data_IF_189093371420
#
_entry.id   IF_189093371420
#
_cell.length_a   1.000
_cell.length_b   1.000
_cell.length_c   1.000
_cell.angle_alpha   90.00
_cell.angle_beta   90.00
_cell.angle_gamma   90.00
#
_symmetry.space_group_name_H-M   'P 1'
#
loop_
_entity.id
_entity.type
_entity.pdbx_description
1 polymer ?
#
# COMPACT_ATOMS: atom_id res chain seq x y z
N UNK A 1 -14.70 2.44 -28.96
CA UNK A 1 -13.72 2.11 -27.96
C UNK A 1 -14.46 1.94 -26.45
N UNK A 2 -16.16 2.05 -26.64
CA UNK A 2 -16.53 2.36 -25.00
C UNK A 2 -16.76 0.72 -24.65
N UNK A 3 -16.80 -0.29 -24.87
CA UNK A 3 -16.20 -1.55 -24.43
C UNK A 3 -14.92 -2.17 -23.99
N UNK A 4 -13.64 -0.87 -24.05
CA UNK A 4 -12.65 -1.26 -23.94
C UNK A 4 -11.92 -0.69 -22.12
N UNK A 5 -13.18 0.73 -22.39
CA UNK A 5 -13.19 1.48 -21.18
C UNK A 5 -14.09 0.79 -19.74
N UNK A 6 -14.81 0.23 -20.36
CA UNK A 6 -15.48 -0.39 -19.24
C UNK A 6 -14.88 -1.77 -19.30
N UNK A 7 -13.86 -2.60 -19.56
CA UNK A 7 -13.28 -3.46 -18.95
C UNK A 7 -12.14 -2.82 -18.22
N UNK A 8 -11.87 -2.24 -18.78
CA UNK A 8 -10.09 -1.73 -17.80
C UNK A 8 -11.01 -1.26 -16.33
N UNK A 9 -12.17 -0.50 -16.47
CA UNK A 9 -12.48 0.31 -14.96
C UNK A 9 -13.28 -0.98 -14.24
N UNK A 10 -14.17 -2.04 -14.63
CA UNK A 10 -13.98 -3.16 -14.04
C UNK A 10 -12.45 -4.01 -13.77
N UNK A 11 -11.94 -4.29 -13.90
CA UNK A 11 -10.65 -4.91 -13.88
C UNK A 11 -9.76 -3.53 -12.78
N UNK A 12 -9.64 -2.44 -12.63
CA UNK A 12 -9.04 -1.65 -11.70
C UNK A 12 -10.04 -1.74 -10.53
N UNK A 13 -11.39 -1.54 -10.85
CA UNK A 13 -11.92 -2.06 -8.97
C UNK A 13 -11.84 -3.44 -8.35
N UNK A 14 -11.63 -4.55 -9.62
CA UNK A 14 -11.41 -5.80 -8.79
C UNK A 14 -9.95 -5.64 -8.19
N UNK A 15 -8.95 -5.11 -8.96
CA UNK A 15 -7.56 -4.64 -8.43
C UNK A 15 -7.17 -3.73 -6.94
N UNK A 16 -8.50 -3.40 -7.46
CA UNK A 16 -8.33 -1.42 -6.00
C UNK A 16 -9.11 -2.93 -4.55
N UNK A 17 -10.39 -3.59 -5.20
CA UNK A 17 -11.11 -4.43 -4.45
C UNK A 17 -9.76 -5.40 -3.60
N UNK A 18 -9.31 -6.29 -4.35
CA UNK A 18 -7.62 -7.22 -4.25
C UNK A 18 -6.70 -6.46 -2.85
N UNK A 19 -6.63 -5.21 -3.44
CA UNK A 19 -5.26 -4.73 -2.48
C UNK A 19 -6.46 -4.37 -1.18
N UNK A 20 -7.31 -3.28 -0.96
CA UNK A 20 -8.13 -3.48 0.21
C UNK A 20 -8.08 -5.17 1.40
N UNK A 21 -8.57 -6.21 0.02
CA UNK A 21 -8.43 -7.48 1.06
C UNK A 21 -7.64 -7.76 1.61
N UNK A 22 -6.13 -7.70 0.89
CA UNK A 22 -4.44 -7.75 1.54
C UNK A 22 -4.93 -6.81 2.63
N UNK A 23 -4.79 -5.96 2.93
CA UNK A 23 -4.85 -4.68 4.27
C UNK A 23 -5.56 -5.44 5.06
N UNK A 24 -7.19 -5.69 5.09
CA UNK A 24 -7.53 -5.89 5.52
C UNK A 24 -7.51 -7.38 6.21
N UNK A 25 -7.42 -8.75 5.38
CA UNK A 25 -6.96 -10.02 5.96
C UNK A 25 -5.34 -9.74 6.76
N UNK A 26 -4.22 -8.83 6.31
CA UNK A 26 -3.74 -9.10 7.40
C UNK A 26 -3.44 -8.26 8.67
N UNK A 27 -4.63 -7.32 8.59
CA UNK A 27 -4.78 -7.06 9.89
C UNK A 27 -5.51 -7.81 10.79
N UNK A 28 -7.03 -8.70 10.36
CA UNK A 28 -7.05 -9.51 10.92
C UNK A 28 -6.54 -10.34 11.46
N UNK A 29 -5.48 -10.72 10.93
CA UNK A 29 -4.30 -12.10 11.29
C UNK A 29 -3.43 -11.73 12.03
N UNK A 30 -3.00 -10.68 12.29
CA UNK A 30 -1.88 -9.62 12.62
C UNK A 30 -2.71 -9.98 14.68
N UNK A 31 -4.40 -9.34 14.63
CA UNK A 31 -4.85 -8.86 15.71
C UNK A 31 -5.19 -10.31 16.28
N UNK A 32 -5.58 -11.11 15.85
CA UNK A 32 -5.51 -12.56 15.84
C UNK A 32 -4.78 -13.70 16.60
N UNK A 33 -3.32 -13.13 16.33
CA UNK A 33 -2.38 -13.34 16.70
C UNK A 33 -1.70 -13.15 17.68
N UNK A 34 -1.89 -11.49 18.19
CA UNK A 34 -2.03 -11.15 19.28
C UNK A 34 -3.06 -12.23 20.37
N UNK A 35 -4.33 -11.73 19.99
CA UNK A 35 -5.19 -12.25 20.93
C UNK A 35 -5.35 -13.69 21.71
N UNK A 36 -4.54 -14.61 20.65
CA UNK A 36 -4.35 -16.02 21.07
C UNK A 36 -2.45 -16.02 21.73
N UNK A 37 -1.85 -15.17 21.44
CA UNK A 37 -0.96 -15.05 22.26
C UNK A 37 -0.78 -14.72 23.83
N UNK A 38 -0.92 -16.23 24.74
CA UNK A 38 -1.03 -16.09 25.76
C UNK A 38 0.41 -15.73 26.80
N UNK A 39 1.05 -14.62 26.08
CA UNK A 39 2.41 -14.43 26.51
C UNK A 39 1.84 -12.84 27.03
N UNK A 40 1.88 -12.16 28.47
CA UNK A 40 1.74 -11.09 29.02
C UNK A 40 2.23 -9.89 27.63
N UNK A 41 1.50 -9.28 26.83
CA UNK A 41 1.43 -7.93 26.05
C UNK A 41 3.42 -7.64 26.41
N UNK A 42 4.23 -8.24 25.67
CA UNK A 42 5.76 -7.83 25.70
C UNK A 42 5.57 -7.41 24.56
N UNK A 43 6.87 -6.53 24.49
CA UNK A 43 7.28 -5.43 23.71
C UNK A 43 7.21 -6.63 22.45
N UNK A 44 7.67 -7.69 22.13
CA UNK A 44 8.07 -8.53 20.98
C UNK A 44 6.64 -7.85 20.18
N UNK A 45 5.94 -8.82 21.08
CA UNK A 45 4.46 -9.23 20.90
C UNK A 45 3.90 -7.62 19.86
N UNK A 46 4.13 -6.73 20.37
CA UNK A 46 3.84 -5.70 19.66
C UNK A 46 4.35 -5.40 18.59
N UNK A 47 5.46 -5.70 18.54
CA UNK A 47 6.65 -5.35 17.40
C UNK A 47 5.92 -5.89 16.39
N UNK A 48 5.64 -7.89 16.49
CA UNK A 48 5.38 -8.48 15.23
C UNK A 48 4.09 -8.13 14.86
N UNK A 49 2.75 -7.52 15.73
CA UNK A 49 1.73 -7.08 15.30
C UNK A 49 2.10 -5.61 14.33
N UNK A 50 2.74 -5.13 15.21
CA UNK A 50 2.91 -3.69 14.16
C UNK A 50 3.71 -4.20 12.74
N UNK A 51 4.91 -5.21 12.44
CA UNK A 51 5.59 -5.43 11.38
C UNK A 51 4.39 -6.03 10.16
N UNK A 52 3.35 -6.88 10.85
CA UNK A 52 2.62 -7.90 10.70
C UNK A 52 1.81 -7.18 9.79
N UNK A 53 0.89 -5.78 10.24
CA UNK A 53 0.35 -5.02 10.09
C UNK A 53 0.94 -4.82 9.07
N UNK A 54 2.33 -3.81 8.82
CA UNK A 54 2.91 -2.68 8.02
C UNK A 54 3.10 -3.45 6.55
N UNK A 55 3.58 -4.57 7.36
CA UNK A 55 3.66 -5.54 5.52
C UNK A 55 2.52 -5.91 5.00
N UNK A 56 1.74 -6.22 5.56
CA UNK A 56 0.41 -6.20 4.64
C UNK A 56 -0.16 -5.12 4.22
N UNK A 57 -0.01 -3.86 4.51
CA UNK A 57 -0.69 -2.39 4.30
C UNK A 57 0.67 -2.34 3.08
N UNK A 58 1.84 -2.50 3.19
CA UNK A 58 2.36 -2.27 1.98
C UNK A 58 2.52 -2.98 0.57
N UNK A 59 2.05 -4.37 1.18
CA UNK A 59 1.67 -5.20 0.13
C UNK A 59 0.50 -4.68 -0.84
N UNK A 60 -0.62 -4.19 0.13
CA UNK A 60 -2.22 -4.00 -0.54
C UNK A 60 -1.41 -2.41 -1.54
N UNK A 61 -0.84 -1.56 -1.13
CA UNK A 61 -0.26 -0.36 -1.45
C UNK A 61 0.18 -0.68 -2.68
N UNK A 62 1.59 -1.64 -3.20
CA UNK A 62 1.99 -2.24 -4.56
C UNK A 62 0.76 -2.56 -5.28
N UNK A 63 -0.30 -3.16 -4.96
CA UNK A 63 -1.23 -3.67 -5.39
C UNK A 63 -2.20 -2.47 -5.94
N UNK A 64 -2.36 -1.70 -5.57
CA UNK A 64 -3.57 -0.33 -5.14
C UNK A 64 -2.74 0.63 -6.26
N UNK A 65 -1.73 0.38 -6.24
CA UNK A 65 -0.62 1.90 -7.00
C UNK A 65 -0.55 1.15 -8.66
N UNK A 66 -0.88 -0.02 -9.30
CA UNK A 66 -1.82 -0.39 -10.10
C UNK A 66 -3.07 -0.08 -10.58
N UNK A 67 -4.09 0.04 -9.49
CA UNK A 67 -5.56 0.04 -9.75
C UNK A 67 -5.35 1.86 -10.27
N UNK A 68 -4.44 2.41 -9.78
CA UNK A 68 -4.52 4.18 -9.33
C UNK A 68 -4.22 4.38 -11.05
N UNK A 69 -2.57 3.86 -11.75
CA UNK A 69 -2.53 3.96 -12.50
C UNK A 69 -3.61 3.44 -13.73
N UNK A 70 -4.69 2.78 -13.89
CA UNK A 70 -5.04 1.99 -14.22
C UNK A 70 -6.38 3.04 -14.88
N UNK A 71 -6.84 3.51 -13.63
CA UNK A 71 -7.84 4.53 -13.51
C UNK A 71 -7.61 6.28 -14.10
N UNK A 72 -6.15 6.02 -14.11
CA UNK A 72 -5.39 7.30 -14.90
C UNK A 72 -5.90 7.46 -16.18
N UNK A 73 -5.87 5.98 -16.94
CA UNK A 73 -5.48 5.57 -18.28
C UNK A 73 -7.23 5.61 -18.99
N UNK A 74 -8.32 5.43 -18.16
CA UNK A 74 -9.56 5.27 -18.93
C UNK A 74 -10.86 6.80 -18.26
N UNK A 75 -9.92 7.13 -17.91
CA UNK A 75 -11.18 9.09 -17.48
C UNK A 75 -10.77 9.78 -18.25
N UNK A 76 -11.62 10.07 -19.08
CA UNK A 76 -12.13 11.43 -19.95
C UNK A 76 -11.82 12.49 -19.05
N UNK A 77 -10.86 13.36 -19.17
CA UNK A 77 -10.29 14.72 -18.33
C UNK A 77 -11.01 15.41 -18.65
N UNK A 78 -12.35 15.54 -17.44
CA UNK A 78 -12.43 16.79 -16.74
C UNK A 78 -11.29 17.23 -15.90
N UNK A 79 -11.54 18.97 -16.04
CA UNK A 79 -11.00 19.21 -14.66
C UNK A 79 -11.11 19.07 -13.38
N UNK A 80 -12.71 18.72 -13.42
CA UNK A 80 -12.81 18.74 -11.63
C UNK A 80 -12.76 17.14 -11.28
N UNK A 81 -12.68 16.17 -12.33
CA UNK A 81 -12.45 14.64 -11.65
C UNK A 81 -10.69 14.63 -11.87
N UNK A 82 -10.19 15.53 -12.62
CA UNK A 82 -8.73 15.59 -12.65
C UNK A 82 -7.87 16.20 -10.79
N UNK A 83 -8.52 17.21 -10.86
CA UNK A 83 -8.29 17.42 -9.55
C UNK A 83 -8.60 16.41 -8.31
N UNK A 84 -10.39 16.14 -8.35
CA UNK A 84 -10.06 15.14 -6.98
C UNK A 84 -9.53 13.76 -6.96
N UNK A 85 -8.94 13.24 -8.53
CA UNK A 85 -8.47 12.48 -8.61
C UNK A 85 -6.86 12.36 -8.10
N UNK A 86 -6.14 13.80 -8.65
CA UNK A 86 -4.90 14.40 -7.96
C UNK A 86 -4.57 14.44 -6.67
N UNK A 87 -5.91 15.02 -6.22
CA UNK A 87 -5.60 15.09 -4.35
C UNK A 87 -5.56 13.37 -3.90
N UNK A 88 -6.15 12.86 -4.89
CA UNK A 88 -6.46 11.48 -4.00
C UNK A 88 -5.10 10.99 -4.21
N UNK A 89 -4.88 10.93 -5.20
CA UNK A 89 -2.89 10.36 -5.51
C UNK A 89 -2.43 10.54 -5.08
N UNK A 90 -2.15 11.96 -4.24
CA UNK A 90 -1.27 12.73 -3.67
C UNK A 90 -0.98 12.12 -2.34
N UNK A 91 -2.60 11.75 -1.29
CA UNK A 91 -2.71 11.64 -0.48
C UNK A 91 -2.16 9.97 -0.21
N UNK A 92 -2.51 9.54 -0.95
CA UNK A 92 -2.28 8.00 -1.37
C UNK A 92 -0.21 7.62 -1.54
N UNK A 93 0.14 8.67 -2.08
CA UNK A 93 1.45 8.63 -2.00
C UNK A 93 2.46 9.19 -0.63
N UNK A 94 1.59 10.13 -0.19
CA UNK A 94 2.08 10.32 1.07
C UNK A 94 2.00 9.56 2.12
N UNK A 95 1.28 8.63 2.23
CA UNK A 95 0.71 7.70 2.66
C UNK A 95 1.44 6.57 3.03
N UNK A 96 1.95 6.14 1.98
CA UNK A 96 2.66 4.94 1.41
C UNK A 96 4.23 5.51 1.68
N UNK A 97 4.33 6.55 1.21
CA UNK A 97 5.25 6.92 2.03
C UNK A 97 5.76 6.96 3.44
N UNK A 98 5.31 7.45 3.92
CA UNK A 98 5.36 7.88 5.38
C UNK A 98 5.09 6.44 6.26
N UNK A 99 4.13 5.41 5.83
CA UNK A 99 4.46 4.15 6.34
C UNK A 99 5.86 3.10 5.93
N UNK A 100 6.16 3.55 4.40
CA UNK A 100 7.32 3.08 4.71
C UNK A 100 8.84 3.01 5.56
N UNK A 101 8.96 4.47 5.27
CA UNK A 101 9.69 5.25 6.23
C UNK A 101 9.29 4.63 7.48
N UNK A 102 8.30 4.12 8.15
CA UNK A 102 7.93 4.04 9.24
C UNK A 102 8.16 2.42 9.40
N UNK A 103 8.50 1.75 8.88
CA UNK A 103 8.80 0.39 9.13
C UNK A 103 10.31 0.23 8.42
N UNK A 104 10.57 0.73 7.72
CA UNK A 104 12.21 0.53 7.65
C UNK A 104 13.15 1.58 7.71
N UNK A 105 12.75 2.57 8.40
CA UNK A 105 13.21 3.51 9.13
C UNK A 105 14.19 4.82 8.57
N UNK A 106 13.68 4.21 7.24
CA UNK A 106 14.67 5.13 5.82
C UNK A 106 13.99 5.43 4.86
N UNK A 107 14.48 6.73 4.12
CA UNK A 107 13.49 6.93 3.17
C UNK A 107 14.47 5.89 1.58
N UNK A 108 13.06 6.07 0.96
CA UNK A 108 13.29 4.94 -0.42
C UNK A 108 14.55 5.57 -1.22
N UNK A 109 14.48 6.79 -1.14
CA UNK A 109 16.03 7.33 -1.65
C UNK A 109 17.35 7.13 -1.03
N UNK A 110 17.65 6.81 -0.06
CA UNK A 110 18.56 6.53 0.76
C UNK A 110 19.34 5.47 0.25
N UNK A 111 19.50 5.10 -1.27
CA UNK A 111 20.81 3.84 -0.88
C UNK A 111 21.78 3.63 -0.14
N UNK A 112 22.25 2.24 0.12
CA UNK A 112 23.51 1.53 0.58
C UNK A 112 24.40 2.31 -0.05
N UNK A 113 24.91 3.25 0.25
CA UNK A 113 27.17 3.49 0.20
C UNK A 113 27.32 2.00 0.83
N UNK A 114 27.40 1.39 0.40
CA UNK A 114 28.22 -0.08 0.21
C UNK A 114 29.70 0.56 -0.52
N UNK A 115 30.35 0.95 1.06
CA UNK A 115 31.88 1.35 0.39
C UNK A 115 32.57 0.00 -0.65
N UNK A 116 32.98 0.66 -1.44
CA UNK A 116 33.67 -0.45 -3.18
C UNK A 116 34.90 -0.51 -2.35
N UNK A 117 34.84 -1.70 -1.68
CA UNK A 117 36.24 -2.02 -0.93
C UNK A 117 37.17 -2.04 -2.59
N UNK A 118 38.56 -1.04 -2.29
CA UNK A 118 39.51 -0.83 -3.01
C UNK A 118 40.39 -2.37 -3.31
N UNK A 119 40.36 -3.19 -4.19
CA UNK A 119 41.29 -4.13 -4.65
C UNK A 119 42.50 -3.94 -4.19
#
# INVERSE_FOLDING_TARGET
MPYLIESIDLIAKIVEFIGVMIMFIGLILAFYKAAISSNKFSHDTYLGVRQGVGKSILLGLEVLIAADIMATVVTEPTLRSVVVLGVIVIIRTFLSLSLQVELEGRFPWQHKNTPQDKE
#
